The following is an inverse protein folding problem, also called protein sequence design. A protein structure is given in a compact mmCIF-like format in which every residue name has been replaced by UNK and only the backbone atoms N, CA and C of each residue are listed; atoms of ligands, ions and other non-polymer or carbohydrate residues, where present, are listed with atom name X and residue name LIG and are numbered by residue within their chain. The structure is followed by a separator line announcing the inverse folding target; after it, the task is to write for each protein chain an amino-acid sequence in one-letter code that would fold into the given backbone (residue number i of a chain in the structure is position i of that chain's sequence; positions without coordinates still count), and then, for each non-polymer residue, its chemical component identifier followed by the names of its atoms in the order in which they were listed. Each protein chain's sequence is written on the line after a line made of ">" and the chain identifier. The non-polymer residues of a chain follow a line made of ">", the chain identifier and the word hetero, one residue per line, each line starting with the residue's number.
data_IF_428891127082
#
_entry.id   IF_428891127082
#
_cell.length_a   1.000
_cell.length_b   1.000
_cell.length_c   1.000
_cell.angle_alpha   90.00
_cell.angle_beta   90.00
_cell.angle_gamma   90.00
#
_symmetry.space_group_name_H-M   'P 1'
#
loop_
_entity.id
_entity.type
_entity.pdbx_description
1 polymer ?
#
# COMPACT_ATOMS: atom_id res chain seq x y z
N UNK A 1 13.05 -8.12 10.83
CA UNK A 1 13.90 -9.37 11.27
C UNK A 1 13.05 -9.90 9.76
N UNK A 2 14.21 -10.89 9.23
CA UNK A 2 13.40 -12.24 8.66
C UNK A 2 12.34 -12.95 8.78
N UNK A 3 11.34 -12.62 8.44
CA UNK A 3 10.02 -13.63 8.98
C UNK A 3 10.02 -15.38 7.66
N UNK A 4 9.71 -16.49 8.05
CA UNK A 4 9.94 -17.28 7.89
C UNK A 4 9.21 -17.36 6.30
N UNK A 5 8.29 -16.88 5.97
CA UNK A 5 7.50 -16.48 4.85
C UNK A 5 8.41 -15.86 3.71
N UNK A 6 9.23 -14.95 3.68
CA UNK A 6 10.15 -14.22 3.18
C UNK A 6 10.69 -15.03 2.31
N UNK A 7 11.13 -16.28 2.50
CA UNK A 7 11.73 -17.29 1.51
C UNK A 7 10.68 -17.97 0.95
N UNK A 8 9.41 -18.04 1.15
CA UNK A 8 8.09 -19.10 0.49
C UNK A 8 7.89 -18.63 -0.86
N UNK A 9 8.41 -19.83 -1.80
CA UNK A 9 7.87 -19.54 -3.17
C UNK A 9 6.73 -20.18 -3.57
N UNK A 10 5.60 -19.99 -3.96
CA UNK A 10 4.54 -20.43 -4.66
C UNK A 10 4.59 -21.76 -5.81
N UNK A 11 4.13 -22.76 -5.59
CA UNK A 11 4.22 -23.49 -6.21
C UNK A 11 3.46 -23.51 -7.85
N UNK A 12 3.91 -23.82 -8.92
CA UNK A 12 3.13 -23.33 -10.15
C UNK A 12 1.93 -24.17 -10.05
N UNK A 13 1.00 -23.58 -10.96
CA UNK A 13 1.09 -21.91 -11.42
C UNK A 13 0.40 -20.78 -10.32
N UNK A 14 1.92 -19.98 -10.10
CA UNK A 14 1.90 -18.97 -8.92
C UNK A 14 0.39 -17.95 -9.59
N UNK A 15 0.37 -16.62 -8.62
CA UNK A 15 -0.66 -16.06 -8.59
C UNK A 15 0.31 -14.94 -9.62
N UNK A 16 1.19 -14.70 -9.86
CA UNK A 16 1.49 -14.01 -10.51
C UNK A 16 1.40 -14.04 -11.73
N UNK A 17 1.72 -15.69 -11.98
CA UNK A 17 1.56 -15.70 -13.94
C UNK A 17 -0.06 -15.68 -14.39
N UNK A 18 -0.51 -16.47 -13.11
CA UNK A 18 -2.22 -16.55 -13.47
C UNK A 18 -2.90 -15.01 -13.67
N UNK A 19 -2.56 -13.70 -12.62
CA UNK A 19 -2.80 -12.58 -12.80
C UNK A 19 -2.34 -12.14 -14.39
N UNK A 20 -1.29 -12.24 -14.46
CA UNK A 20 -0.67 -11.70 -15.88
C UNK A 20 -2.04 -12.52 -16.81
N UNK A 21 -1.94 -13.81 -17.30
CA UNK A 21 -2.66 -14.27 -18.39
C UNK A 21 -3.90 -13.74 -18.09
N UNK A 22 -5.21 -13.01 -16.72
CA UNK A 22 -6.28 -12.81 -16.86
C UNK A 22 -5.95 -11.19 -17.61
N UNK A 23 -4.89 -10.38 -16.68
CA UNK A 23 -4.73 -8.83 -17.19
C UNK A 23 -4.84 -8.69 -18.72
N UNK A 24 -4.44 -9.56 -19.33
CA UNK A 24 -4.14 -9.74 -21.18
C UNK A 24 -4.87 -10.20 -21.99
N UNK A 25 -6.03 -10.69 -20.98
CA UNK A 25 -7.86 -10.95 -21.94
C UNK A 25 -8.76 -9.87 -21.68
N UNK A 26 -8.09 -8.76 -20.96
CA UNK A 26 -8.87 -7.57 -21.02
C UNK A 26 -8.46 -6.48 -21.52
N UNK A 27 -8.64 -5.66 -22.39
CA UNK A 27 -8.96 -4.49 -23.28
C UNK A 27 -8.76 -2.95 -22.87
N UNK A 28 -9.40 -3.48 -21.13
CA UNK A 28 -9.84 -2.35 -20.43
C UNK A 28 -8.26 -1.27 -20.23
N UNK A 29 -8.36 -0.20 -20.64
CA UNK A 29 -7.07 1.28 -20.56
C UNK A 29 -7.66 1.05 -18.79
N UNK A 30 -6.90 0.59 -18.25
CA UNK A 30 -6.98 1.21 -16.17
C UNK A 30 -7.07 2.98 -16.46
N UNK A 31 -5.73 3.27 -16.78
CA UNK A 31 -5.66 4.74 -16.75
C UNK A 31 -6.93 5.48 -17.07
N UNK A 32 -7.12 5.23 -18.05
CA UNK A 32 -8.62 6.44 -18.62
C UNK A 32 -9.96 5.53 -17.87
N UNK A 33 -9.65 4.50 -17.29
CA UNK A 33 -10.79 4.29 -16.55
C UNK A 33 -10.50 5.35 -15.30
N UNK A 34 -9.55 5.14 -14.68
CA UNK A 34 -9.06 6.06 -13.19
C UNK A 34 -9.14 7.02 -13.40
N UNK A 35 -9.13 8.09 -14.60
CA UNK A 35 -8.98 9.18 -15.02
C UNK A 35 -10.73 9.72 -14.98
N UNK A 36 -11.52 8.38 -15.48
CA UNK A 36 -12.86 8.70 -15.71
C UNK A 36 -13.51 8.50 -14.23
N UNK A 37 -12.85 7.89 -13.16
CA UNK A 37 -13.85 7.69 -11.93
C UNK A 37 -13.37 9.00 -10.91
N UNK A 38 -12.08 9.06 -11.22
CA UNK A 38 -11.64 10.46 -10.32
C UNK A 38 -10.82 11.41 -10.78
N UNK A 39 -11.47 12.33 -12.30
CA UNK A 39 -11.31 13.34 -13.03
C UNK A 39 -11.09 14.15 -11.69
N UNK A 40 -11.99 14.20 -10.66
CA UNK A 40 -12.30 15.82 -10.00
C UNK A 40 -10.85 16.16 -8.86
N UNK A 41 -10.46 17.56 -8.72
CA UNK A 41 -9.60 17.98 -8.14
C UNK A 41 -8.21 18.01 -8.09
N UNK A 42 -7.57 17.01 -8.89
CA UNK A 42 -6.04 16.60 -8.71
C UNK A 42 -6.62 15.54 -8.00
N UNK A 43 -7.19 14.96 -7.93
CA UNK A 43 -7.45 13.30 -6.65
C UNK A 43 -6.07 12.32 -7.19
N UNK A 44 -5.82 12.00 -7.96
CA UNK A 44 -4.82 11.06 -8.66
C UNK A 44 -3.81 11.61 -8.55
N UNK A 45 -3.27 12.94 -8.64
CA UNK A 45 -1.95 13.58 -8.34
C UNK A 45 -1.66 13.57 -6.94
N UNK A 46 -2.86 13.92 -6.30
CA UNK A 46 -2.47 13.84 -4.55
C UNK A 46 -1.81 12.36 -4.04
N UNK A 47 -3.19 11.58 -4.71
CA UNK A 47 -3.38 9.92 -4.22
C UNK A 47 -1.87 9.19 -4.44
N UNK A 48 -1.19 9.40 -5.73
CA UNK A 48 -0.01 9.29 -6.38
C UNK A 48 1.22 9.70 -5.18
N UNK A 49 1.16 10.92 -4.96
CA UNK A 49 1.71 11.99 -4.06
C UNK A 49 1.62 10.94 -2.59
N UNK A 50 0.83 11.10 -1.80
CA UNK A 50 0.48 10.54 -0.58
C UNK A 50 1.04 8.88 -0.76
N UNK A 51 0.69 8.20 -1.90
CA UNK A 51 1.43 6.83 -1.47
C UNK A 51 2.63 6.95 -1.70
N UNK A 52 2.87 7.64 -2.45
CA UNK A 52 5.03 7.64 -2.66
C UNK A 52 5.31 7.74 -1.36
N UNK A 53 4.98 8.69 -0.20
CA UNK A 53 5.28 8.88 0.74
C UNK A 53 4.64 8.00 1.91
N UNK A 54 3.77 7.41 1.64
CA UNK A 54 3.61 6.58 2.92
C UNK A 54 4.32 5.03 2.36
N UNK A 55 4.60 4.55 1.35
CA UNK A 55 5.33 3.81 0.92
C UNK A 55 6.85 3.52 1.33
N UNK A 56 7.58 4.71 1.99
CA UNK A 56 8.78 4.74 2.29
C UNK A 56 8.31 4.52 3.90
N UNK A 57 7.17 4.27 4.33
CA UNK A 57 7.07 4.72 6.06
C UNK A 57 7.10 2.98 5.82
N UNK A 58 8.32 2.78 7.34
CA UNK A 58 8.42 1.03 7.43
C UNK A 58 7.12 0.81 8.82
N UNK A 59 6.47 1.31 9.20
CA UNK A 59 5.95 1.18 10.20
C UNK A 59 4.19 1.17 9.09
N UNK A 60 4.09 1.47 7.87
CA UNK A 60 2.60 1.03 7.16
C UNK A 60 2.99 0.08 6.17
N UNK A 61 4.08 -0.74 6.23
CA UNK A 61 4.02 -2.16 5.90
C UNK A 61 3.24 -3.14 6.51
N UNK A 62 1.53 -3.58 5.95
CA UNK A 62 1.10 -5.11 6.35
C UNK A 62 2.01 -5.97 5.91
N UNK A 63 3.25 -6.31 5.35
CA UNK A 63 3.90 -7.48 5.36
C UNK A 63 3.40 -9.04 6.19
N UNK A 64 3.36 -8.35 6.97
CA UNK A 64 3.40 -9.44 8.12
C UNK A 64 2.32 -9.54 9.39
N UNK A 65 1.42 -8.10 9.01
CA UNK A 65 0.50 -7.98 10.03
C UNK A 65 -0.79 -8.88 10.29
N UNK A 66 -0.64 -10.32 9.01
CA UNK A 66 -1.61 -10.86 9.69
C UNK A 66 -0.85 -12.20 10.60
N UNK A 67 0.35 -12.16 10.80
CA UNK A 67 1.22 -13.01 11.85
C UNK A 67 1.21 -12.35 12.89
N UNK A 68 0.20 -11.36 13.37
CA UNK A 68 0.68 -10.49 14.24
C UNK A 68 -0.56 -10.85 15.01
N UNK A 69 -0.52 -11.55 16.47
CA UNK A 69 -1.45 -11.52 17.73
C UNK A 69 -2.34 -10.35 17.74
N UNK A 70 -3.87 -10.57 18.19
CA UNK A 70 -4.29 -8.99 18.52
C UNK A 70 -4.22 -8.01 19.36
N UNK A 71 -3.15 -8.47 20.14
CA UNK A 71 -2.57 -7.22 21.09
C UNK A 71 -1.28 -6.50 20.03
N UNK A 72 -0.60 -7.63 19.41
CA UNK A 72 0.64 -6.88 18.28
C UNK A 72 -0.35 -5.62 16.87
N UNK A 73 -1.44 -6.74 16.83
CA UNK A 73 -2.00 -5.56 15.53
C UNK A 73 -2.55 -4.51 16.39
N UNK A 74 -2.97 -4.18 17.33
CA UNK A 74 -3.71 -2.96 18.02
C UNK A 74 -1.98 -2.26 18.18
N UNK A 75 -1.33 -3.25 18.69
CA UNK A 75 0.09 -2.00 18.85
C UNK A 75 0.61 -1.32 17.87
N UNK A 76 0.62 -2.26 16.63
CA UNK A 76 0.90 -1.41 15.14
C UNK A 76 0.42 -0.54 14.66
N UNK A 77 -1.05 -0.66 14.51
CA UNK A 77 -2.11 0.02 14.64
C UNK A 77 -1.64 1.46 15.05
N UNK A 78 -1.53 1.60 16.40
CA UNK A 78 -1.65 2.51 17.60
C UNK A 78 0.16 3.69 16.72
N UNK A 79 1.19 2.25 16.98
CA UNK A 79 2.43 3.27 16.06
C UNK A 79 2.05 3.62 14.89
N UNK A 80 1.03 3.46 13.91
CA UNK A 80 1.12 3.88 12.66
C UNK A 80 0.38 5.29 12.74
N UNK A 81 -1.00 5.82 13.77
CA UNK A 81 -1.64 6.38 13.90
C UNK A 81 -0.84 7.57 14.40
N UNK A 82 0.47 7.28 15.56
CA UNK A 82 1.67 8.49 16.00
C UNK A 82 2.53 8.88 14.92
N UNK A 83 2.75 8.01 14.02
CA UNK A 83 3.71 8.65 12.74
C UNK A 83 3.06 9.29 11.96
N UNK A 84 1.71 8.79 11.51
CA UNK A 84 0.88 9.71 10.74
C UNK A 84 0.50 11.08 11.13
N UNK A 85 0.20 11.09 12.68
CA UNK A 85 -0.28 12.64 13.24
C UNK A 85 1.28 13.78 13.22
N UNK A 86 2.80 13.27 13.83
CA UNK A 86 4.10 13.43 13.77
C UNK A 86 4.35 14.31 12.29
N UNK A 87 4.04 13.76 11.33
CA UNK A 87 4.59 14.36 10.32
C UNK A 87 3.42 14.98 9.52
N UNK A 88 1.78 14.91 9.92
CA UNK A 88 0.95 15.81 9.90
C UNK A 88 1.59 17.76 10.38
N UNK A 89 2.47 17.41 11.56
CA UNK A 89 2.57 18.23 12.21
C UNK A 89 3.73 19.05 11.81
N UNK A 90 4.98 18.14 11.10
CA UNK A 90 5.96 18.78 10.50
C UNK A 90 6.04 19.71 9.52
N UNK A 91 4.76 19.21 8.71
CA UNK A 91 4.70 19.47 7.56
C UNK A 91 3.57 21.02 7.50
N UNK A 92 3.24 21.04 8.46
CA UNK A 92 2.58 22.52 9.17
C UNK A 92 3.19 23.74 9.56
N UNK A 93 4.97 23.34 10.13
CA UNK A 93 5.67 24.15 10.37
C UNK A 93 6.58 25.22 9.49
N UNK A 94 6.45 24.59 8.34
CA UNK A 94 7.21 25.05 7.56
C UNK A 94 6.50 26.05 6.21
N UNK A 95 5.85 26.89 7.09
CA UNK A 95 4.87 27.69 5.86
C UNK A 95 4.78 28.97 6.39
#
# INVERSE_FOLDING_TARGET
>A
MPDFTDALRPSHPNGSTTLTSERAQSDVNVHHLSQHLFSTDGFLQRQTRILALLQNEVLSSKATQQHLFTRGKVQACAGAGKTASSHGRSASVER
#
